data_IF_349806132748
#
_entry.id   IF_349806132748
#
_cell.length_a   1.000
_cell.length_b   1.000
_cell.length_c   1.000
_cell.angle_alpha   90.00
_cell.angle_beta   90.00
_cell.angle_gamma   90.00
#
_symmetry.space_group_name_H-M   'P 1'
#
loop_
_entity.id
_entity.type
_entity.pdbx_description
1 polymer ?
#
# COMPACT_ATOMS: atom_id res chain seq x y z
N UNK A 1 11.44 0.15 -17.11
CA UNK A 1 10.46 0.84 -16.79
C UNK A 1 9.82 -0.05 -15.15
N UNK A 2 9.88 0.97 -14.16
CA UNK A 2 9.92 0.35 -12.90
C UNK A 2 8.71 0.11 -12.55
N UNK A 3 8.78 -1.29 -11.71
CA UNK A 3 7.40 -2.20 -11.16
C UNK A 3 7.35 -1.89 -10.17
N UNK A 4 6.05 -0.94 -9.64
CA UNK A 4 5.99 -0.86 -7.99
C UNK A 4 4.66 -1.07 -7.70
N UNK A 5 4.76 -1.85 -6.40
CA UNK A 5 3.60 -2.25 -5.78
C UNK A 5 3.12 -1.11 -5.25
N UNK A 6 2.00 -0.58 -4.98
CA UNK A 6 1.65 0.40 -4.09
C UNK A 6 0.49 0.03 -3.20
N UNK A 7 0.90 -0.42 -1.91
CA UNK A 7 -0.08 -0.75 -1.19
C UNK A 7 -1.54 0.16 -0.37
N UNK A 8 -2.83 0.33 -0.46
CA UNK A 8 -3.27 1.18 -0.01
C UNK A 8 -4.10 2.74 -1.16
N UNK A 9 -3.93 1.95 -1.92
CA UNK A 9 -3.78 3.04 -3.22
C UNK A 9 -4.94 3.84 -3.67
N UNK A 10 -6.19 3.23 -2.98
CA UNK A 10 -7.33 3.47 -2.84
C UNK A 10 -7.67 4.84 -1.68
N UNK A 11 -6.86 4.79 -0.75
CA UNK A 11 -6.97 5.76 0.33
C UNK A 11 -6.44 7.43 0.02
N UNK A 12 -6.80 8.23 0.78
CA UNK A 12 -5.98 9.73 0.66
C UNK A 12 -4.98 9.62 -0.01
N UNK A 13 -3.60 9.45 0.94
CA UNK A 13 -2.32 9.74 0.26
C UNK A 13 -1.83 9.09 -0.72
N UNK A 14 -1.75 7.33 -0.58
CA UNK A 14 -1.65 6.26 -1.05
C UNK A 14 -2.83 7.18 -2.97
N UNK A 15 -4.12 7.20 -3.00
CA UNK A 15 -4.51 7.69 -4.30
C UNK A 15 -3.61 9.06 -5.28
N UNK A 16 -3.42 10.20 -4.25
CA UNK A 16 -2.52 10.90 -4.84
C UNK A 16 -1.30 10.95 -4.86
N UNK A 17 -0.35 9.93 -4.55
CA UNK A 17 0.70 9.32 -4.90
C UNK A 17 0.37 8.41 -6.25
N UNK A 18 -0.79 7.87 -6.22
CA UNK A 18 -0.52 6.42 -7.74
C UNK A 18 -1.06 7.98 -8.90
N UNK A 19 -1.81 8.92 -8.58
CA UNK A 19 -2.16 9.73 -9.48
C UNK A 19 -0.79 10.44 -10.34
N UNK A 20 -0.37 10.94 -9.40
CA UNK A 20 1.06 12.23 -9.34
C UNK A 20 2.24 10.55 -10.45
N UNK A 21 2.44 9.63 -9.71
CA UNK A 21 3.09 8.81 -10.30
C UNK A 21 3.00 8.41 -11.90
N UNK A 22 1.64 8.18 -12.11
CA UNK A 22 0.82 7.90 -13.53
C UNK A 22 1.07 9.34 -14.30
N UNK A 23 0.73 10.29 -14.03
CA UNK A 23 0.92 11.80 -14.81
C UNK A 23 2.55 11.81 -15.22
N UNK A 24 3.53 11.73 -13.91
CA UNK A 24 4.71 12.01 -14.25
C UNK A 24 5.62 11.20 -14.44
N UNK A 25 5.91 10.20 -14.32
CA UNK A 25 6.19 8.74 -14.95
C UNK A 25 6.24 7.69 -16.00
N UNK A 26 6.04 8.41 -16.79
CA UNK A 26 5.33 7.22 -18.14
C UNK A 26 6.06 6.11 -17.95
N UNK A 27 7.62 5.85 -17.63
CA UNK A 27 8.21 5.04 -17.66
C UNK A 27 7.82 4.01 -16.07
N UNK A 28 6.89 4.26 -15.05
CA UNK A 28 6.74 3.55 -14.40
C UNK A 28 5.24 2.62 -14.66
N UNK A 29 5.30 1.51 -13.96
CA UNK A 29 3.86 0.49 -13.66
C UNK A 29 3.54 0.50 -12.79
N UNK A 30 2.32 0.56 -11.97
CA UNK A 30 1.92 0.69 -10.82
C UNK A 30 0.49 -0.15 -11.02
N UNK A 31 0.96 -1.37 -10.06
CA UNK A 31 0.23 -2.17 -9.42
C UNK A 31 -0.49 -1.60 -7.98
N UNK A 32 -1.79 -1.39 -7.94
CA UNK A 32 -2.16 -0.72 -6.64
C UNK A 32 -3.09 -1.84 -5.83
N UNK A 33 -2.75 -2.11 -4.97
CA UNK A 33 -3.32 -3.42 -3.77
C UNK A 33 -3.99 -2.83 -2.46
N UNK A 34 -5.71 -2.42 -2.72
CA UNK A 34 -6.36 -2.54 -1.38
C UNK A 34 -7.35 -3.28 -1.13
N UNK A 35 -7.50 -3.27 0.23
CA UNK A 35 -8.76 -4.14 0.40
C UNK A 35 -9.63 -3.20 0.61
N UNK A 36 -9.94 -1.62 0.17
CA UNK A 36 -11.28 -1.45 0.25
C UNK A 36 -11.75 -1.19 1.66
N UNK A 37 -11.41 -1.16 3.24
CA UNK A 37 -11.67 -0.89 3.96
C UNK A 37 -12.58 0.81 4.06
N UNK A 38 -12.97 1.11 5.37
CA UNK A 38 -13.52 2.19 5.77
C UNK A 38 -12.80 3.59 5.07
N UNK A 39 -11.72 3.74 5.03
CA UNK A 39 -11.07 4.53 4.03
C UNK A 39 -10.55 4.18 2.55
N UNK A 40 -10.94 3.54 2.22
CA UNK A 40 -10.56 3.04 0.45
C UNK A 40 -11.81 3.50 0.22
N UNK A 41 -11.73 4.68 -1.24
CA UNK A 41 -12.30 4.87 -2.01
C UNK A 41 -12.25 4.70 -3.62
N UNK A 42 -12.68 4.28 -4.65
CA UNK A 42 -12.17 4.33 -5.62
C UNK A 42 -12.37 5.43 -6.22
N UNK A 43 -13.28 5.92 -6.22
CA UNK A 43 -13.59 7.38 -6.79
C UNK A 43 -12.50 8.62 -6.88
N UNK A 44 -11.73 8.20 -6.27
CA UNK A 44 -10.09 8.38 -5.72
C UNK A 44 -9.38 8.38 -6.80
N UNK A 45 -9.34 7.64 -7.37
CA UNK A 45 -8.88 7.60 -8.92
C UNK A 45 -9.08 7.64 -10.01
N UNK A 46 -10.35 8.50 -10.15
CA UNK A 46 -11.17 8.85 -11.18
C UNK A 46 -10.09 9.22 -12.39
N UNK A 47 -10.41 8.77 -13.35
CA UNK A 47 -9.39 9.15 -14.39
C UNK A 47 -8.38 8.59 -14.73
N UNK A 48 -7.74 7.54 -14.06
CA UNK A 48 -6.92 6.72 -14.11
C UNK A 48 -7.21 5.14 -14.05
N UNK A 49 -8.50 4.63 -14.20
CA UNK A 49 -8.96 3.13 -13.69
C UNK A 49 -8.04 2.28 -14.64
N UNK A 50 -8.52 3.01 -16.22
CA UNK A 50 -8.18 2.12 -17.24
C UNK A 50 -6.67 2.92 -18.07
N UNK A 51 -5.96 3.43 -16.97
CA UNK A 51 -4.73 3.91 -17.47
C UNK A 51 -3.83 2.63 -17.69
N UNK A 52 -2.92 2.52 -18.92
CA UNK A 52 -2.13 1.78 -19.42
C UNK A 52 -1.06 1.22 -18.25
N UNK A 53 -0.55 2.05 -17.46
CA UNK A 53 0.33 1.72 -16.88
C UNK A 53 0.02 1.44 -15.04
N UNK A 54 -1.36 1.19 -15.09
CA UNK A 54 -2.19 1.21 -13.83
C UNK A 54 -3.14 -0.14 -13.89
N UNK A 55 -2.77 -0.74 -12.81
CA UNK A 55 -3.69 -2.43 -12.61
C UNK A 55 -3.90 -2.04 -10.75
N UNK A 56 -5.28 -2.06 -10.91
CA UNK A 56 -5.58 -2.44 -9.45
C UNK A 56 -6.18 -3.58 -9.26
N UNK A 57 -5.94 -4.20 -7.70
CA UNK A 57 -6.17 -5.21 -7.56
C UNK A 57 -6.77 -5.54 -6.10
N UNK A 58 -8.18 -5.44 -5.95
CA UNK A 58 -9.01 -5.79 -4.42
C UNK A 58 -8.24 -6.64 -3.78
N UNK A 59 -7.50 -6.72 -2.61
CA UNK A 59 -7.18 -7.68 -1.80
C UNK A 59 -6.37 -7.00 -0.60
N UNK A 60 -5.93 -7.69 0.19
CA UNK A 60 -5.04 -7.58 1.41
C UNK A 60 -3.70 -7.78 1.75
N UNK A 61 -2.91 -7.11 2.46
CA UNK A 61 -1.51 -7.35 2.28
C UNK A 61 -1.59 -8.35 3.72
N UNK A 62 -2.56 -8.72 4.67
CA UNK A 62 -2.31 -9.40 4.94
C UNK A 62 -2.44 -11.24 5.12
N UNK A 63 -3.25 -11.27 3.24
CA UNK A 63 -2.66 -12.57 2.24
C UNK A 63 -1.39 -12.59 1.51
N UNK A 64 -0.35 -13.40 2.49
CA UNK A 64 1.06 -13.48 1.64
C UNK A 64 1.09 -13.93 0.52
N UNK A 65 0.28 -15.02 0.54
CA UNK A 65 0.10 -15.81 -0.87
C UNK A 65 -0.10 -15.16 -2.23
N UNK A 66 -1.03 -14.01 -1.89
CA UNK A 66 -1.70 -13.02 -2.69
C UNK A 66 -0.38 -12.23 -2.95
N UNK A 67 0.54 -11.34 -2.13
CA UNK A 67 1.28 -10.46 -2.08
C UNK A 67 2.53 -10.79 -2.90
N UNK A 68 3.16 -12.65 -2.27
CA UNK A 68 3.86 -13.26 -2.99
C UNK A 68 3.55 -13.31 -4.87
N UNK A 69 2.08 -13.71 -5.51
CA UNK A 69 1.70 -14.07 -6.52
C UNK A 69 1.79 -12.25 -7.13
N UNK A 70 1.71 -11.73 -6.41
CA UNK A 70 1.34 -9.86 -7.13
C UNK A 70 3.18 -9.74 -7.66
N UNK A 71 4.12 -9.71 -6.90
CA UNK A 71 5.18 -9.06 -6.61
C UNK A 71 5.85 -10.22 -8.25
N UNK A 72 5.38 -11.70 -7.90
CA UNK A 72 5.96 -12.57 -9.23
C UNK A 72 5.28 -11.91 -10.70
N UNK A 73 4.33 -11.80 -10.40
CA UNK A 73 3.33 -11.94 -11.35
C UNK A 73 3.87 -10.76 -12.33
N UNK A 74 3.95 -9.26 -11.76
CA UNK A 74 4.21 -8.31 -12.08
C UNK A 74 5.40 -7.83 -12.20
N UNK A 75 6.73 -8.81 -11.80
CA UNK A 75 7.93 -8.58 -11.84
C UNK A 75 8.22 -7.31 -10.70
N UNK A 76 7.25 -7.16 -9.67
CA UNK A 76 7.48 -5.42 -8.86
C UNK A 76 9.00 -5.41 -8.34
N UNK A 77 9.48 -4.50 -8.62
CA UNK A 77 10.96 -4.37 -8.05
C UNK A 77 10.77 -3.14 -7.17
N UNK A 78 9.80 -2.45 -6.19
CA UNK A 78 9.74 -1.77 -5.77
C UNK A 78 8.26 -1.75 -5.14
N UNK A 79 8.62 -1.85 -3.45
CA UNK A 79 7.31 -1.69 -2.49
C UNK A 79 6.83 -0.17 -1.95
N UNK A 80 5.66 0.40 -2.07
CA UNK A 80 5.57 1.37 -1.16
C UNK A 80 4.32 1.10 -0.40
N UNK A 81 4.47 0.76 1.15
CA UNK A 81 3.34 0.64 1.80
C UNK A 81 2.63 1.46 2.68
N UNK A 82 1.62 2.28 1.82
CA UNK A 82 0.80 3.05 2.80
C UNK A 82 -0.52 2.24 3.35
N UNK A 83 -0.73 1.14 2.93
CA UNK A 83 -1.72 0.07 3.82
C UNK A 83 -2.03 0.15 5.10
N UNK A 84 -2.67 0.52 5.96
CA UNK A 84 -2.84 0.55 7.45
C UNK A 84 -4.32 0.99 7.71
N UNK A 85 -4.67 0.32 9.01
CA UNK A 85 -5.64 0.75 9.72
C UNK A 85 -5.36 1.96 10.66
N UNK A 86 -5.47 3.31 10.54
CA UNK A 86 -4.87 4.68 10.92
C UNK A 86 -5.90 5.20 12.04
N UNK A 87 -7.34 4.82 12.28
CA UNK A 87 -8.49 5.62 13.02
C UNK A 87 -8.54 5.53 14.46
N UNK A 88 -7.35 6.54 15.33
CA UNK A 88 -7.36 6.51 16.34
C UNK A 88 -8.42 6.11 17.70
N UNK A 89 -9.19 6.43 17.58
CA UNK A 89 -10.58 5.81 18.14
C UNK A 89 -10.70 4.56 18.30
N UNK A 90 -10.67 3.67 16.89
CA UNK A 90 -10.79 2.34 16.40
C UNK A 90 -9.61 2.00 17.23
N UNK A 91 -8.92 2.42 17.39
CA UNK A 91 -7.29 1.51 17.99
C UNK A 91 -7.66 1.07 19.54
N UNK A 92 -8.29 1.98 20.04
CA UNK A 92 -8.76 1.73 21.50
C UNK A 92 -9.64 0.85 21.47
N UNK A 93 -11.03 1.22 20.77
CA UNK A 93 -11.71 0.16 21.10
C UNK A 93 -11.76 -1.67 20.71
N UNK A 94 -10.77 -1.51 19.37
CA UNK A 94 -10.55 -2.82 18.37
C UNK A 94 -9.27 -2.82 18.03
N UNK A 95 -8.17 -3.17 19.12
CA UNK A 95 -6.79 -3.13 18.43
C UNK A 95 -6.57 -4.03 17.45
N UNK A 96 -7.01 -5.42 17.80
CA UNK A 96 -6.62 -6.50 17.28
C UNK A 96 -6.48 -6.77 15.32
N UNK A 97 -7.33 -5.28 15.11
CA UNK A 97 -7.04 -5.18 13.46
C UNK A 97 -5.99 -4.15 12.64
N UNK A 98 -5.66 -3.30 13.78
CA UNK A 98 -4.60 -2.86 13.61
C UNK A 98 -3.45 -3.23 13.54
N UNK A 99 -3.15 -4.37 14.55
CA UNK A 99 -2.11 -5.03 14.59
C UNK A 99 -1.83 -6.67 13.61
N UNK A 100 -3.16 -6.83 12.84
CA UNK A 100 -3.27 -7.79 11.79
C UNK A 100 -2.65 -6.89 10.40
N UNK A 101 -3.61 -5.65 10.31
CA UNK A 101 -3.00 -5.13 9.17
C UNK A 101 -1.68 -4.14 9.28
N UNK A 102 -1.21 -3.15 10.34
CA UNK A 102 -0.11 -2.31 10.30
C UNK A 102 1.05 -3.53 11.21
N UNK A 103 0.91 -4.38 11.73
CA UNK A 103 2.29 -5.40 11.87
C UNK A 103 2.13 -6.75 10.89
N UNK A 104 1.36 -7.72 11.29
CA UNK A 104 1.07 -8.96 10.16
C UNK A 104 1.49 -8.30 8.86
N UNK A 105 0.21 -7.41 8.60
CA UNK A 105 0.83 -7.10 7.04
C UNK A 105 1.63 -6.46 6.25
N UNK A 106 2.36 -5.62 6.93
CA UNK A 106 3.59 -5.28 7.00
C UNK A 106 4.48 -6.80 6.78
N UNK A 107 4.67 -7.41 7.82
CA UNK A 107 5.27 -8.47 7.82
C UNK A 107 5.52 -8.69 6.57
N UNK A 108 3.97 -9.35 5.77
CA UNK A 108 4.14 -10.30 4.82
C UNK A 108 4.52 -9.04 3.30
N UNK A 109 4.61 -7.74 3.58
CA UNK A 109 5.51 -7.28 2.40
C UNK A 109 6.73 -7.33 2.44
N UNK A 110 7.44 -6.97 3.90
CA UNK A 110 8.74 -7.28 3.86
C UNK A 110 9.27 -8.71 3.80
N UNK A 111 8.87 -9.92 3.74
CA UNK A 111 8.71 -11.15 3.64
C UNK A 111 9.05 -11.23 1.73
N UNK A 112 7.98 -10.91 1.30
CA UNK A 112 7.78 -10.64 0.09
C UNK A 112 9.21 -10.21 -0.71
N UNK A 113 9.52 -9.22 -0.56
CA UNK A 113 10.32 -8.02 -0.58
C UNK A 113 11.88 -8.56 -0.17
N UNK A 114 11.97 -9.90 0.52
CA UNK A 114 13.21 -10.19 1.05
C UNK A 114 13.79 -11.54 0.17
N UNK A 115 12.75 -12.12 0.21
CA UNK A 115 12.20 -13.71 -0.67
C UNK A 115 12.77 -12.99 -2.47
N UNK A 116 12.07 -12.20 -2.83
CA UNK A 116 11.99 -11.80 -4.31
C UNK A 116 13.19 -10.49 -4.71
N UNK A 117 13.76 -10.30 -3.63
CA UNK A 117 15.45 -9.21 -3.50
C UNK A 117 14.93 -7.81 -3.98
N UNK A 118 14.16 -7.45 -3.61
CA UNK A 118 13.19 -6.56 -4.17
C UNK A 118 14.57 -5.58 -3.99
N UNK A 119 14.50 -4.14 -5.07
CA UNK A 119 15.68 -3.17 -4.99
C UNK A 119 15.26 -2.04 -4.03
N UNK A 120 13.89 -1.83 -3.71
CA UNK A 120 13.38 -1.05 -2.82
C UNK A 120 12.23 -1.61 -2.00
N UNK A 121 12.38 -0.55 -1.05
CA UNK A 121 11.03 -0.94 0.49
C UNK A 121 10.99 0.35 0.63
N UNK A 122 10.05 0.71 0.90
CA UNK A 122 9.10 2.14 1.18
C UNK A 122 7.98 1.96 1.94
N UNK A 123 8.53 2.32 3.83
CA UNK A 123 7.42 1.98 4.89
C UNK A 123 7.13 3.49 4.91
N UNK A 124 5.70 4.17 4.83
CA UNK A 124 5.15 4.83 5.31
C UNK A 124 4.67 4.74 6.61
N UNK A 125 5.21 6.20 7.73
CA UNK A 125 4.73 6.14 8.85
C UNK A 125 4.46 7.10 9.37
N UNK A 126 3.98 7.33 10.19
CA UNK A 126 3.85 8.74 11.09
C UNK A 126 4.70 9.13 12.28
N UNK A 127 4.06 10.05 12.49
CA UNK A 127 4.88 10.95 13.79
C UNK A 127 4.30 11.15 15.00
N UNK A 128 3.16 10.31 14.90
CA UNK A 128 2.44 10.14 16.19
C UNK A 128 3.39 8.89 17.02
N UNK A 129 4.31 8.08 16.22
CA UNK A 129 5.17 6.90 16.76
C UNK A 129 5.84 7.29 17.61
N UNK A 130 6.05 9.11 17.86
CA UNK A 130 7.21 10.01 18.47
C UNK A 130 6.32 9.91 19.83
N UNK A 131 5.38 9.60 20.01
CA UNK A 131 4.12 10.26 21.27
C UNK A 131 4.26 11.94 21.15
N UNK A 132 3.94 12.44 22.22
CA UNK A 132 3.54 13.85 22.81
C UNK A 132 5.06 14.56 23.10
N UNK A 133 5.20 15.78 22.44
CA UNK A 133 6.85 16.20 22.85
C UNK A 133 6.70 17.17 24.37
N UNK A 134 5.25 16.88 25.13
CA UNK A 134 5.18 17.14 26.12
C UNK A 134 4.89 18.47 26.08
N UNK A 135 4.62 19.56 26.97
CA UNK A 135 3.99 20.92 27.21
C UNK A 135 5.09 21.73 26.98
#
# INVERSE_FOLDING_TARGET
MRKILVTGGAGFIGSNFVRMMLSEHPDCFIVNLDKLTYAGNLENLAGFENHPNHKFIKGDICDGALVEKIVEQYQVDTIINFAAESHVDRSITGPKVFIETNVTGTLNLLEAARDKKLERFIQVSTDEVYGSLGP
#
